data_IF_688765766401
#
_entry.id   IF_688765766401
#
_cell.length_a   1.000
_cell.length_b   1.000
_cell.length_c   1.000
_cell.angle_alpha   90.00
_cell.angle_beta   90.00
_cell.angle_gamma   90.00
#
_symmetry.space_group_name_H-M   'P 1'
#
loop_
_entity.id
_entity.type
_entity.pdbx_description
1 polymer ?
#
# COMPACT_ATOMS: atom_id res chain seq x y z
N UNK A 1 6.81 -19.59 -40.85
CA UNK A 1 6.70 -20.51 -40.00
C UNK A 1 7.46 -20.64 -39.00
N UNK A 2 7.67 -19.45 -37.50
CA UNK A 2 8.44 -19.38 -36.56
C UNK A 2 7.60 -18.82 -34.98
N UNK A 3 6.65 -17.96 -35.31
CA UNK A 3 6.19 -17.21 -34.36
C UNK A 3 5.03 -18.06 -33.51
N UNK A 4 5.02 -19.25 -33.98
CA UNK A 4 3.60 -20.13 -32.83
C UNK A 4 3.83 -20.58 -31.70
N UNK A 5 5.48 -20.94 -31.62
CA UNK A 5 5.89 -21.63 -30.51
C UNK A 5 6.33 -21.03 -29.45
N UNK A 6 6.84 -19.49 -29.34
CA UNK A 6 6.43 -18.82 -28.36
C UNK A 6 5.74 -18.44 -27.36
N UNK A 7 4.44 -18.69 -28.28
CA UNK A 7 3.51 -18.47 -27.72
C UNK A 7 2.69 -19.08 -26.27
N UNK A 8 3.71 -20.12 -26.29
CA UNK A 8 2.70 -21.89 -25.42
C UNK A 8 3.13 -21.93 -24.35
N UNK A 9 4.78 -21.11 -23.97
CA UNK A 9 5.61 -21.30 -22.69
C UNK A 9 4.42 -19.90 -21.52
N UNK A 10 3.93 -19.15 -22.29
CA UNK A 10 3.38 -18.30 -21.06
C UNK A 10 1.82 -18.92 -20.74
N UNK A 11 2.34 -20.06 -20.39
CA UNK A 11 0.78 -20.77 -20.00
C UNK A 11 1.65 -21.76 -18.70
N UNK A 12 2.08 -21.49 -18.07
CA UNK A 12 2.51 -22.36 -16.73
C UNK A 12 1.24 -21.62 -15.86
N UNK A 13 0.17 -22.53 -15.75
CA UNK A 13 -0.89 -22.50 -14.93
C UNK A 13 -0.28 -22.49 -13.84
N UNK A 14 -0.54 -21.03 -12.79
CA UNK A 14 -0.59 -21.49 -11.30
C UNK A 14 -1.10 -22.58 -10.53
N UNK A 15 -0.59 -23.51 -10.38
CA UNK A 15 -0.66 -24.74 -9.79
C UNK A 15 -1.17 -23.97 -8.50
N UNK A 16 -2.31 -23.78 -7.87
CA UNK A 16 -2.85 -23.99 -6.90
C UNK A 16 -3.18 -24.63 -5.44
N UNK A 17 -1.97 -24.66 -4.70
CA UNK A 17 -1.97 -26.13 -3.33
C UNK A 17 -3.18 -25.44 -2.58
N UNK A 18 -4.31 -26.24 -2.38
CA UNK A 18 -5.39 -26.29 -1.92
C UNK A 18 -4.98 -26.88 -0.32
N UNK A 19 -5.53 -26.08 0.43
CA UNK A 19 -5.44 -26.20 1.95
C UNK A 19 -6.80 -26.38 2.77
N UNK A 20 -6.89 -27.30 3.61
CA UNK A 20 -8.08 -27.10 4.26
C UNK A 20 -7.97 -26.46 6.22
N UNK A 21 -9.15 -25.25 6.31
CA UNK A 21 -9.17 -24.88 7.69
C UNK A 21 -10.42 -25.39 8.29
N UNK A 22 -10.44 -25.67 9.29
CA UNK A 22 -11.45 -26.05 10.28
C UNK A 22 -11.75 -24.75 10.67
N UNK A 23 -12.78 -24.49 10.78
CA UNK A 23 -13.45 -23.09 11.71
C UNK A 23 -14.81 -23.74 12.54
N UNK A 24 -15.29 -22.58 13.57
CA UNK A 24 -16.05 -23.73 14.29
C UNK A 24 -17.74 -22.65 13.37
N UNK A 25 -18.71 -23.13 13.14
CA UNK A 25 -19.53 -22.95 12.32
C UNK A 25 -20.19 -21.45 12.12
N UNK A 26 -20.23 -20.76 13.45
CA UNK A 26 -20.29 -19.20 13.37
C UNK A 26 -19.51 -18.76 13.10
N UNK A 27 -17.82 -18.72 13.08
CA UNK A 27 -16.84 -18.04 12.19
C UNK A 27 -17.74 -18.73 10.62
N UNK A 28 -17.85 -19.52 10.33
CA UNK A 28 -18.06 -20.00 9.10
C UNK A 28 -19.42 -19.00 8.09
N UNK A 29 -20.26 -18.82 9.10
CA UNK A 29 -21.66 -18.21 8.95
C UNK A 29 -21.12 -16.40 8.43
N UNK A 30 -19.77 -16.00 9.29
CA UNK A 30 -19.59 -14.23 9.48
C UNK A 30 -18.57 -14.43 8.35
N UNK A 31 -17.48 -15.07 7.72
CA UNK A 31 -17.07 -15.28 6.91
C UNK A 31 -18.21 -15.56 5.13
N UNK A 32 -18.36 -16.06 5.57
CA UNK A 32 -19.82 -15.80 4.48
C UNK A 32 -20.52 -14.47 4.56
N UNK A 33 -21.20 -13.92 5.24
CA UNK A 33 -21.69 -12.61 5.22
C UNK A 33 -20.69 -11.42 5.08
N UNK A 34 -19.46 -11.35 5.15
CA UNK A 34 -17.92 -10.87 4.73
C UNK A 34 -17.94 -11.19 2.93
N UNK A 35 -17.77 -12.49 2.74
CA UNK A 35 -17.77 -12.58 1.15
C UNK A 35 -19.02 -12.20 0.18
N UNK A 36 -20.49 -12.36 0.70
CA UNK A 36 -21.08 -11.30 0.23
C UNK A 36 -21.26 -10.03 0.25
N UNK A 37 -20.85 -9.21 1.20
CA UNK A 37 -20.35 -7.55 1.19
C UNK A 37 -19.62 -7.09 -0.06
N UNK A 38 -18.43 -8.19 0.30
CA UNK A 38 -17.28 -7.82 -1.04
C UNK A 38 -18.05 -7.95 -2.45
N UNK A 39 -18.96 -9.43 -2.20
CA UNK A 39 -19.58 -9.19 -4.02
C UNK A 39 -20.58 -8.03 -3.91
N UNK A 40 -20.83 -7.52 -3.08
CA UNK A 40 -21.90 -6.54 -3.69
C UNK A 40 -21.23 -5.13 -3.75
N UNK A 41 -19.79 -5.59 -3.16
CA UNK A 41 -19.36 -3.44 -3.56
C UNK A 41 -18.65 -4.26 -4.57
N UNK A 42 -18.02 -5.24 -5.07
CA UNK A 42 -17.03 -5.22 -5.73
C UNK A 42 -17.62 -5.69 -7.57
N UNK A 43 -19.14 -5.88 -7.29
CA UNK A 43 -20.04 -6.28 -8.38
C UNK A 43 -19.67 -7.67 -9.17
N UNK A 44 -18.97 -8.40 -8.62
CA UNK A 44 -18.47 -9.80 -9.01
C UNK A 44 -18.66 -10.75 -7.98
N UNK A 45 -18.57 -11.88 -8.35
CA UNK A 45 -18.32 -13.32 -7.61
C UNK A 45 -17.07 -13.33 -6.97
N UNK A 46 -17.73 -13.34 -5.62
CA UNK A 46 -16.29 -13.70 -4.77
C UNK A 46 -16.49 -14.68 -3.68
N UNK A 47 -15.01 -15.29 -3.98
CA UNK A 47 -14.70 -16.64 -3.28
C UNK A 47 -14.27 -16.26 -1.54
N UNK A 48 -14.67 -17.43 -1.09
CA UNK A 48 -14.00 -17.64 0.66
C UNK A 48 -12.67 -17.41 0.72
N UNK A 49 -11.74 -17.47 -0.36
CA UNK A 49 -10.09 -17.07 -0.16
C UNK A 49 -9.84 -15.59 -0.87
N UNK A 50 -11.10 -14.93 -1.20
CA UNK A 50 -11.15 -13.48 -1.68
C UNK A 50 -11.27 -13.03 -0.48
N UNK A 51 -12.02 -13.54 0.26
CA UNK A 51 -12.30 -13.07 1.79
C UNK A 51 -11.65 -13.08 2.74
N UNK A 52 -11.11 -14.66 2.64
CA UNK A 52 -9.90 -14.59 3.39
C UNK A 52 -8.50 -13.44 3.07
N UNK A 53 -8.26 -13.43 2.34
CA UNK A 53 -6.95 -12.59 1.34
C UNK A 53 -7.70 -11.01 1.92
N UNK A 54 -9.06 -10.16 1.83
CA UNK A 54 -9.12 -8.81 2.43
C UNK A 54 -8.87 -9.15 3.58
N UNK A 55 -9.19 -10.19 4.57
CA UNK A 55 -9.45 -9.77 5.93
C UNK A 55 -7.53 -9.81 6.24
N UNK A 56 -6.99 -10.61 5.84
CA UNK A 56 -5.12 -10.67 5.65
C UNK A 56 -4.99 -9.20 5.35
N UNK A 57 -5.24 -8.80 4.27
CA UNK A 57 -5.02 -7.59 3.73
C UNK A 57 -4.95 -6.32 4.99
N UNK A 58 -6.19 -6.19 5.43
CA UNK A 58 -6.32 -4.84 6.67
C UNK A 58 -5.63 -5.26 7.67
N UNK A 59 -5.66 -6.85 8.06
CA UNK A 59 -4.50 -7.18 9.36
C UNK A 59 -3.30 -6.73 9.09
N UNK A 60 -2.85 -6.68 8.10
CA UNK A 60 -1.15 -6.91 7.08
C UNK A 60 -1.17 -5.29 7.09
N UNK A 61 -2.63 -4.37 6.57
CA UNK A 61 -2.75 -3.30 6.34
C UNK A 61 -2.32 -2.30 8.06
N UNK A 62 -3.13 -2.39 8.77
CA UNK A 62 -2.90 -1.93 10.10
C UNK A 62 -1.53 -2.43 10.80
N UNK A 63 -0.79 -3.11 10.47
CA UNK A 63 0.95 -3.81 10.77
C UNK A 63 1.54 -2.88 10.64
N UNK A 64 1.33 -2.25 8.98
CA UNK A 64 2.21 -1.69 8.27
C UNK A 64 2.96 -0.72 9.16
N UNK A 65 4.51 -0.89 9.44
CA UNK A 65 5.72 -0.20 10.02
C UNK A 65 5.72 1.06 9.46
N UNK A 66 4.70 1.89 10.70
CA UNK A 66 4.49 3.01 10.38
C UNK A 66 6.06 4.01 10.18
N UNK A 67 7.37 3.62 11.23
CA UNK A 67 8.31 3.61 10.98
C UNK A 67 8.96 3.11 9.31
N UNK A 68 8.17 2.78 8.66
CA UNK A 68 8.85 2.47 7.37
C UNK A 68 8.01 2.76 6.34
N UNK A 69 7.02 3.56 6.40
CA UNK A 69 6.27 4.04 5.87
C UNK A 69 6.86 5.77 6.10
N UNK A 70 6.96 6.15 7.23
CA UNK A 70 7.72 7.43 7.13
C UNK A 70 9.02 7.81 6.35
N UNK A 71 9.80 6.32 6.84
CA UNK A 71 11.36 6.68 5.89
C UNK A 71 10.67 7.08 4.64
N UNK A 72 9.73 6.72 3.93
CA UNK A 72 9.76 6.75 2.04
C UNK A 72 9.30 7.83 2.21
N UNK A 73 8.57 8.98 2.95
CA UNK A 73 8.15 10.35 3.54
C UNK A 73 8.77 11.40 3.36
N UNK A 74 10.47 10.91 3.75
CA UNK A 74 11.66 11.51 3.64
C UNK A 74 12.75 11.34 2.87
N UNK A 75 13.06 11.62 1.73
CA UNK A 75 14.32 11.24 0.89
C UNK A 75 15.87 11.73 1.49
N UNK A 76 15.83 11.73 2.97
CA UNK A 76 17.00 12.17 3.59
C UNK A 76 17.28 11.32 4.80
N UNK A 77 16.09 10.83 5.16
CA UNK A 77 16.30 9.40 5.69
C UNK A 77 16.90 9.96 7.72
N UNK A 78 18.14 9.13 7.80
CA UNK A 78 18.93 10.31 9.72
C UNK A 78 20.27 10.51 9.29
N UNK A 79 19.99 11.10 8.30
CA UNK A 79 21.18 11.99 7.70
C UNK A 79 21.79 13.08 8.29
N UNK A 80 22.19 13.39 9.34
CA UNK A 80 22.22 14.42 10.30
C UNK A 80 22.74 15.70 9.19
N UNK A 81 23.79 15.38 8.37
CA UNK A 81 24.76 16.89 7.21
C UNK A 81 23.30 17.57 6.75
N UNK A 82 22.44 16.25 6.25
CA UNK A 82 21.61 17.06 4.99
C UNK A 82 20.04 17.59 6.05
N UNK A 83 20.34 17.18 7.09
CA UNK A 83 19.03 17.90 7.89
C UNK A 83 19.60 19.01 8.42
N UNK A 84 20.90 19.54 8.59
CA UNK A 84 21.44 20.63 9.16
C UNK A 84 21.13 22.04 7.69
N UNK A 85 21.58 21.28 6.60
CA UNK A 85 21.53 22.42 5.49
C UNK A 85 20.26 22.75 5.12
N UNK A 86 18.97 21.81 5.32
CA UNK A 86 17.90 22.36 5.17
C UNK A 86 17.52 23.27 6.25
N UNK A 87 17.98 23.31 7.19
CA UNK A 87 17.48 24.01 8.28
C UNK A 87 17.78 25.35 7.88
N UNK A 88 19.21 25.58 7.48
CA UNK A 88 20.03 26.52 7.12
C UNK A 88 19.33 27.25 5.54
N UNK A 89 19.13 26.48 4.77
CA UNK A 89 18.29 26.64 4.05
C UNK A 89 16.75 27.11 3.69
N UNK A 90 16.24 26.92 4.86
CA UNK A 90 14.92 27.49 5.67
C UNK A 90 15.05 28.65 5.94
N UNK A 91 15.73 29.33 6.76
CA UNK A 91 16.66 30.27 7.54
C UNK A 91 16.27 31.54 6.32
N UNK A 92 17.51 30.63 5.61
CA UNK A 92 17.61 32.27 4.27
C UNK A 92 16.26 31.97 3.55
N UNK A 93 15.64 31.66 3.61
CA UNK A 93 14.98 31.53 2.33
C UNK A 93 13.43 32.99 3.47
N UNK A 94 13.23 32.28 4.96
CA UNK A 94 11.95 32.94 5.58
C UNK A 94 12.68 34.68 5.50
N UNK A 95 14.01 34.90 5.75
CA UNK A 95 15.05 36.47 5.64
C UNK A 95 14.35 37.06 4.21
N UNK A 96 14.64 36.22 2.86
CA UNK A 96 14.22 36.68 1.97
C UNK A 96 12.84 37.25 1.83
N UNK A 97 11.82 36.13 2.40
CA UNK A 97 10.67 36.80 2.02
C UNK A 97 10.13 37.72 3.09
N UNK A 98 11.05 37.64 4.03
CA UNK A 98 10.50 38.80 5.21
C UNK A 98 11.09 40.34 4.35
N UNK A 99 12.35 40.55 3.40
CA UNK A 99 12.38 41.38 2.70
C UNK A 99 11.77 42.00 2.17
N UNK A 100 10.89 40.75 0.86
CA UNK A 100 10.23 41.01 -0.49
C UNK A 100 8.98 41.48 0.70
N UNK A 101 7.97 41.02 1.45
CA UNK A 101 7.49 41.77 2.31
C UNK A 101 7.54 43.35 2.81
N UNK A 102 8.24 43.42 3.10
CA UNK A 102 8.83 44.71 3.86
C UNK A 102 8.90 45.40 2.76
N UNK A 103 9.39 45.04 1.08
CA UNK A 103 9.71 45.86 -0.15
C UNK A 103 7.63 45.94 -0.60
N UNK A 104 7.33 45.29 -0.59
CA UNK A 104 5.64 45.57 -1.32
C UNK A 104 4.76 45.96 -0.42
N UNK A 105 5.09 46.34 1.14
CA UNK A 105 4.22 47.36 1.83
C UNK A 105 4.82 48.92 1.82
N UNK A 106 6.07 49.23 1.21
CA UNK A 106 6.56 50.11 1.68
C UNK A 106 6.28 51.00 -0.24
#
# INVERSE_FOLDING_TARGET
MRNLFIFSIFTIKSVRILSTIQVEDEIKRQLFSIAAELQSKKGKKTSLNEAIKHLISIYLSRKRDVRRMLSLFGCLGSEPKARKLLKELRVEEEERLEKLTRKHLA
#
